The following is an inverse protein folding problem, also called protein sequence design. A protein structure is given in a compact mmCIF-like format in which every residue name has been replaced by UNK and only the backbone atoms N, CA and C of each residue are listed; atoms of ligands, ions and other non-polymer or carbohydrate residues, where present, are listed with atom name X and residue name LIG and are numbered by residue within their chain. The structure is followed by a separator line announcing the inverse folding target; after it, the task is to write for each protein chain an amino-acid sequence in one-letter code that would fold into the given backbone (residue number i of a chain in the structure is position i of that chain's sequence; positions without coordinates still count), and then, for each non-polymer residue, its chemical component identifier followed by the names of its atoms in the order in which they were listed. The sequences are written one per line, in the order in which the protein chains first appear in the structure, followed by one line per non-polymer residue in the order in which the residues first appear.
data_IF_889513425279
#
_entry.id   IF_889513425279
#
_cell.length_a   1.000
_cell.length_b   1.000
_cell.length_c   1.000
_cell.angle_alpha   90.00
_cell.angle_beta   90.00
_cell.angle_gamma   90.00
#
_symmetry.space_group_name_H-M   'P 1'
#
loop_
_entity.id
_entity.type
_entity.pdbx_description
1 polymer ?
#
# COMPACT_ATOMS: atom_id res chain seq x y z
N UNK A 1 -10.62 -0.44 -9.10
CA UNK A 1 -9.92 0.19 -7.80
C UNK A 1 -8.68 0.84 -8.70
N UNK A 2 -8.82 2.23 -8.88
CA UNK A 2 -8.23 3.18 -9.38
C UNK A 2 -7.47 4.26 -8.59
N UNK A 3 -6.25 4.47 -8.52
CA UNK A 3 -5.76 4.92 -7.74
C UNK A 3 -4.66 6.26 -8.21
N UNK A 4 -4.63 7.30 -8.13
CA UNK A 4 -4.57 8.08 -8.71
C UNK A 4 -2.81 9.13 -7.69
N UNK A 5 -1.68 9.12 -8.52
CA UNK A 5 -0.45 9.31 -7.69
C UNK A 5 -0.32 11.09 -8.25
N UNK A 6 1.10 12.19 -7.48
CA UNK A 6 1.32 12.66 -8.35
C UNK A 6 2.32 12.29 -9.69
N UNK A 7 2.49 13.28 -10.13
CA UNK A 7 2.72 13.44 -11.74
C UNK A 7 2.02 12.30 -12.70
N UNK A 8 0.68 12.04 -12.63
CA UNK A 8 -0.14 11.62 -13.45
C UNK A 8 0.11 10.06 -13.40
N UNK A 9 0.84 9.36 -12.66
CA UNK A 9 0.81 8.02 -12.15
C UNK A 9 -0.42 7.36 -11.86
N UNK A 10 -0.84 6.28 -11.99
CA UNK A 10 -1.91 5.75 -12.22
C UNK A 10 -1.75 4.11 -12.03
N UNK A 11 -2.68 3.40 -10.60
CA UNK A 11 -2.29 2.61 -10.50
C UNK A 11 -3.69 1.19 -10.49
N UNK A 12 -4.03 0.32 -10.99
CA UNK A 12 -5.34 -0.19 -11.17
C UNK A 12 -5.44 -1.68 -10.72
N UNK A 13 -6.51 -2.01 -9.64
CA UNK A 13 -6.24 -3.17 -8.97
C UNK A 13 -7.51 -3.82 -10.32
N UNK A 14 -7.49 -4.68 -10.32
CA UNK A 14 -8.66 -5.97 -10.56
C UNK A 14 -8.53 -7.30 -10.19
N UNK A 15 -9.72 -7.94 -9.60
CA UNK A 15 -9.96 -8.46 -9.25
C UNK A 15 -9.43 -10.07 -10.19
N UNK A 16 -8.89 -11.01 -9.84
CA UNK A 16 -8.55 -11.92 -11.22
C UNK A 16 -7.97 -13.07 -10.88
N UNK A 17 -7.96 -14.09 -11.59
CA UNK A 17 -7.45 -15.27 -11.35
C UNK A 17 -5.88 -15.61 -11.08
N UNK A 18 -5.26 -15.91 -9.86
CA UNK A 18 -3.83 -15.62 -10.27
C UNK A 18 -2.98 -14.48 -9.71
N UNK A 19 -1.78 -14.20 -9.64
CA UNK A 19 -1.10 -13.20 -9.76
C UNK A 19 -0.50 -12.76 -10.81
N UNK A 20 -0.62 -11.10 -11.31
CA UNK A 20 0.07 -10.82 -12.38
C UNK A 20 -0.26 -9.55 -12.31
N UNK A 21 0.34 -8.54 -13.30
CA UNK A 21 0.88 -7.16 -13.12
C UNK A 21 1.34 -6.70 -14.67
N UNK A 22 1.27 -5.50 -15.12
CA UNK A 22 1.65 -4.77 -16.13
C UNK A 22 1.81 -3.37 -15.85
N UNK A 23 3.61 -2.85 -15.91
CA UNK A 23 3.51 -1.55 -15.95
C UNK A 23 4.06 -1.10 -17.25
N UNK A 24 3.26 0.21 -17.27
CA UNK A 24 3.23 0.85 -18.70
C UNK A 24 3.96 2.25 -18.32
N UNK A 25 5.04 2.59 -19.04
CA UNK A 25 5.42 3.76 -18.75
C UNK A 25 5.91 4.29 -20.49
N UNK A 26 7.07 5.73 -20.20
CA UNK A 26 6.95 6.07 -21.69
C UNK A 26 7.62 5.61 -22.66
N UNK A 27 8.48 4.74 -22.06
CA UNK A 27 9.11 3.97 -22.54
C UNK A 27 9.14 2.34 -23.06
N UNK A 28 7.63 1.89 -22.79
CA UNK A 28 6.80 0.96 -22.89
C UNK A 28 6.60 -0.26 -22.06
N UNK A 29 5.96 -1.09 -21.70
CA UNK A 29 5.27 -1.84 -21.20
C UNK A 29 6.13 -3.09 -20.76
N UNK A 30 5.80 -3.12 -19.54
CA UNK A 30 6.57 -4.22 -19.03
C UNK A 30 5.79 -5.27 -18.51
N UNK A 31 5.60 -6.94 -18.66
CA UNK A 31 4.90 -7.83 -17.54
C UNK A 31 5.57 -7.75 -16.92
N UNK A 32 5.42 -7.86 -15.27
CA UNK A 32 5.47 -8.16 -14.03
C UNK A 32 5.36 -9.37 -14.09
N UNK A 33 6.31 -10.25 -12.87
CA UNK A 33 6.72 -10.91 -12.20
C UNK A 33 5.53 -12.12 -12.09
N UNK A 34 5.58 -13.35 -11.47
CA UNK A 34 4.40 -14.09 -11.55
C UNK A 34 4.97 -14.17 -9.42
N UNK A 35 4.33 -15.00 -8.92
CA UNK A 35 4.19 -15.31 -7.74
C UNK A 35 5.33 -15.91 -7.57
N UNK A 36 6.85 -16.15 -6.54
CA UNK A 36 7.66 -17.03 -6.41
C UNK A 36 7.57 -17.57 -5.34
N UNK A 37 6.48 -17.97 -4.51
CA UNK A 37 6.47 -18.18 -3.19
C UNK A 37 6.90 -17.36 -1.82
N UNK A 38 7.51 -18.12 -0.72
CA UNK A 38 8.06 -16.97 0.41
C UNK A 38 9.66 -17.09 0.36
N UNK A 39 10.54 -17.45 -0.69
CA UNK A 39 11.47 -17.51 -1.14
C UNK A 39 12.43 -15.95 -1.01
N UNK A 40 11.48 -15.14 -1.86
CA UNK A 40 12.29 -13.83 -1.54
C UNK A 40 11.63 -13.22 -0.55
N UNK A 41 11.36 -13.16 0.00
CA UNK A 41 10.38 -13.07 1.49
C UNK A 41 11.55 -13.20 2.70
N UNK A 42 11.73 -14.75 2.72
CA UNK A 42 13.22 -15.22 3.22
C UNK A 42 14.09 -14.44 3.37
N UNK A 43 14.28 -14.15 2.01
CA UNK A 43 15.91 -13.69 1.90
C UNK A 43 15.90 -12.04 2.42
N UNK A 44 15.09 -11.68 1.69
CA UNK A 44 15.00 -10.15 2.67
C UNK A 44 15.67 -9.92 3.85
N UNK A 45 13.89 -11.01 4.64
CA UNK A 45 14.32 -10.61 5.77
C UNK A 45 15.69 -11.00 6.48
N UNK A 46 16.24 -12.10 6.29
CA UNK A 46 17.83 -12.75 6.65
C UNK A 46 18.77 -11.57 5.97
N UNK A 47 18.47 -10.78 5.12
CA UNK A 47 19.14 -9.77 4.72
C UNK A 47 19.39 -8.40 5.71
N UNK A 48 17.73 -8.31 5.80
CA UNK A 48 17.36 -7.76 6.90
C UNK A 48 18.41 -7.60 8.52
N UNK A 49 18.27 -8.66 8.98
CA UNK A 49 18.91 -9.05 10.02
C UNK A 49 20.21 -9.25 10.25
N UNK A 50 20.98 -9.12 8.79
CA UNK A 50 22.01 -9.07 8.63
C UNK A 50 22.64 -7.43 8.37
N UNK A 51 22.32 -6.70 7.75
CA UNK A 51 22.48 -5.41 7.41
C UNK A 51 22.11 -4.26 8.03
N UNK A 52 20.52 -4.80 9.10
CA UNK A 52 19.51 -4.07 9.57
C UNK A 52 19.04 -2.93 8.62
N UNK A 53 18.85 -2.49 6.96
CA UNK A 53 18.47 -2.09 6.25
C UNK A 53 17.04 -2.59 6.20
N UNK A 54 16.43 -2.04 5.81
CA UNK A 54 14.57 -2.50 5.98
C UNK A 54 14.31 -1.85 4.35
N UNK A 55 13.60 -3.36 3.93
CA UNK A 55 14.07 -3.09 2.42
C UNK A 55 12.61 -2.53 1.73
N UNK A 56 11.64 -2.39 3.25
CA UNK A 56 10.24 -1.74 2.93
C UNK A 56 10.03 -0.79 4.02
N UNK A 57 9.57 0.87 3.46
CA UNK A 57 9.81 1.77 4.23
C UNK A 57 8.59 1.85 5.56
N UNK A 58 8.46 2.08 6.47
CA UNK A 58 7.13 2.70 7.24
C UNK A 58 6.45 3.23 5.95
N UNK A 59 6.59 4.23 5.58
CA UNK A 59 5.72 5.08 4.77
C UNK A 59 5.24 4.32 3.60
N UNK A 60 6.11 3.67 3.28
CA UNK A 60 5.27 2.73 1.98
C UNK A 60 4.44 2.22 2.34
N UNK A 61 4.81 1.03 3.48
CA UNK A 61 3.58 0.28 4.10
C UNK A 61 2.57 0.94 4.72
N UNK A 62 2.19 2.12 5.31
CA UNK A 62 0.98 2.84 5.27
C UNK A 62 0.72 3.71 4.31
N UNK A 63 1.37 3.84 3.20
CA UNK A 63 0.65 4.07 1.82
C UNK A 63 0.03 3.03 0.92
N UNK A 64 0.38 1.53 1.27
CA UNK A 64 -0.80 0.41 0.62
C UNK A 64 -1.89 0.32 1.44
N UNK A 65 -1.82 0.18 2.70
CA UNK A 65 -2.91 0.24 3.79
C UNK A 65 -3.84 0.82 3.45
N UNK A 66 -3.44 2.42 3.06
CA UNK A 66 -3.73 3.69 3.37
C UNK A 66 -4.70 3.38 2.22
N UNK A 67 -3.86 2.90 0.82
CA UNK A 67 -5.05 2.57 -0.46
C UNK A 67 -5.72 1.48 -0.61
N UNK A 68 -5.80 0.59 0.45
CA UNK A 68 -6.94 -0.29 0.63
C UNK A 68 -7.83 0.05 1.15
N UNK A 69 -7.53 1.09 2.37
CA UNK A 69 -8.94 1.38 2.98
C UNK A 69 -9.49 2.64 2.51
N UNK A 70 -8.79 3.14 1.48
CA UNK A 70 -9.53 4.49 0.86
C UNK A 70 -10.55 3.48 -0.31
N UNK A 71 -10.11 2.60 -0.99
CA UNK A 71 -10.97 1.77 -1.72
C UNK A 71 -12.43 1.62 -0.87
N UNK A 72 -12.35 0.84 0.30
CA UNK A 72 -13.40 0.47 0.68
C UNK A 72 -14.20 2.04 1.47
N UNK A 73 -13.49 2.58 2.03
CA UNK A 73 -14.06 3.61 2.10
C UNK A 73 -14.84 4.44 0.20
N UNK A 74 -13.96 4.24 -0.70
CA UNK A 74 -14.81 4.86 -1.96
C UNK A 74 -15.81 4.31 -1.82
N UNK A 75 -15.85 2.60 -1.85
CA UNK A 75 -17.17 2.33 -2.15
C UNK A 75 -18.63 2.63 -1.00
N UNK A 76 -18.17 3.08 -0.30
CA UNK A 76 -19.31 2.84 0.97
C UNK A 76 -19.90 4.32 0.28
N UNK A 77 -19.08 5.46 -0.05
CA UNK A 77 -20.01 6.46 -0.94
C UNK A 77 -20.11 6.93 -2.15
N UNK A 78 -20.26 5.18 -2.56
CA UNK A 78 -20.78 4.83 -4.47
C UNK A 78 -19.61 5.26 -5.30
N UNK A 79 -18.43 5.01 -4.68
CA UNK A 79 -17.34 5.51 -5.85
C UNK A 79 -16.70 6.69 -5.90
N UNK A 80 -16.94 7.68 -4.73
CA UNK A 80 -16.92 9.07 -4.58
C UNK A 80 -15.00 8.66 -4.86
N UNK A 81 -14.44 9.95 -5.34
CA UNK A 81 -12.81 9.80 -5.04
C UNK A 81 -12.91 10.10 -3.52
N UNK A 82 -11.36 9.70 -2.92
CA UNK A 82 -10.90 9.82 -1.89
C UNK A 82 -9.56 9.85 -1.88
N UNK A 83 -8.97 11.07 -0.98
CA UNK A 83 -7.45 11.53 -0.75
C UNK A 83 -7.10 10.56 0.31
N UNK A 84 -5.69 10.07 0.04
CA UNK A 84 -4.76 9.04 1.03
C UNK A 84 -4.43 10.05 2.45
N UNK A 85 -4.16 11.64 1.82
CA UNK A 85 -3.70 12.51 2.96
C UNK A 85 -4.58 12.41 3.75
N UNK A 86 -6.11 12.74 3.42
CA UNK A 86 -7.44 12.55 4.72
C UNK A 86 -7.34 12.00 5.71
N UNK A 87 -7.72 10.35 4.69
CA UNK A 87 -7.42 8.85 5.35
C UNK A 87 -6.37 9.15 6.63
N UNK A 88 -4.78 9.03 6.02
CA UNK A 88 -4.33 9.04 6.92
C UNK A 88 -4.09 9.54 8.14
N UNK A 89 -4.60 10.87 8.08
CA UNK A 89 -4.49 12.11 8.94
C UNK A 89 -5.63 11.58 10.43
N UNK A 90 -7.15 11.03 9.39
CA UNK A 90 -8.38 10.63 10.69
C UNK A 90 -7.16 9.38 11.57
N UNK A 91 -6.84 8.62 10.50
CA UNK A 91 -6.31 7.58 11.20
C UNK A 91 -5.44 7.65 12.20
N UNK A 92 -4.26 8.68 11.99
CA UNK A 92 -3.59 9.30 13.24
C UNK A 92 -4.01 9.90 14.22
N UNK A 93 -4.87 10.40 14.04
CA UNK A 93 -5.64 10.95 15.03
C UNK A 93 -6.14 10.14 16.11
N UNK A 94 -7.05 9.02 15.73
CA UNK A 94 -7.62 7.96 16.07
C UNK A 94 -6.41 7.04 16.96
N UNK A 95 -5.58 6.86 16.14
CA UNK A 95 -4.24 6.22 16.54
C UNK A 95 -3.43 6.76 18.08
N UNK A 96 -3.70 8.06 18.35
CA UNK A 96 -2.98 8.58 19.09
C UNK A 96 -4.09 9.11 20.23
N UNK A 97 -5.44 9.10 19.91
CA UNK A 97 -6.58 8.85 20.91
C UNK A 97 -6.44 7.22 21.59
N UNK A 98 -6.52 6.28 21.03
CA UNK A 98 -6.32 4.79 20.98
C UNK A 98 -4.95 4.44 22.17
N UNK A 99 -3.97 5.38 21.54
CA UNK A 99 -2.49 5.43 22.57
C UNK A 99 -2.50 5.81 23.80
N UNK A 100 -3.42 6.87 24.09
CA UNK A 100 -3.21 7.76 25.16
C UNK A 100 -4.71 7.11 26.35
N UNK A 101 -5.55 6.18 25.47
CA UNK A 101 -6.54 5.45 26.21
C UNK A 101 -5.64 4.41 26.77
N UNK A 102 -5.13 3.64 26.47
CA UNK A 102 -3.99 2.33 26.56
C UNK A 102 -2.93 3.09 27.57
N UNK A 103 -2.52 4.04 27.19
CA UNK A 103 -1.13 4.81 28.38
C UNK A 103 -1.87 5.10 29.83
N UNK A 104 -3.02 5.76 29.63
CA UNK A 104 -4.07 6.09 31.19
C UNK A 104 -4.38 5.38 31.82
N UNK A 105 -4.70 3.76 31.38
CA UNK A 105 -4.69 2.45 32.27
C UNK A 105 -3.66 2.25 32.90
#
# INVERSE_FOLDING_TARGET
MTGTWEGGRTGIFREGKGYAGTAKGEKGELTLGSYDGYRPLVVEIVQFFRTKEVPISEKETLEIYAFMEAADESKRQGGAAVKLSDLLGKAKEQAEKRLAEVVSK
#
